data_IF_176464249813
#
_entry.id   IF_176464249813
#
_cell.length_a   1.000
_cell.length_b   1.000
_cell.length_c   1.000
_cell.angle_alpha   90.00
_cell.angle_beta   90.00
_cell.angle_gamma   90.00
#
_symmetry.space_group_name_H-M   'P 1'
#
loop_
_entity.id
_entity.type
_entity.pdbx_description
1 polymer ?
#
# COMPACT_ATOMS: atom_id res chain seq x y z
N UNK A 1 8.21 -3.08 10.71
CA UNK A 1 7.19 -1.58 10.70
C UNK A 1 6.48 -1.68 11.67
N UNK A 2 5.62 -2.53 12.18
CA UNK A 2 4.86 -2.30 13.20
C UNK A 2 5.21 -0.97 14.05
N UNK A 3 3.79 -0.44 14.27
CA UNK A 3 3.92 0.74 14.94
C UNK A 3 4.54 2.01 14.52
N UNK A 4 4.90 2.34 13.44
CA UNK A 4 5.18 3.25 12.62
C UNK A 4 3.99 4.17 11.74
N UNK A 5 2.76 3.32 11.90
CA UNK A 5 2.01 4.23 10.72
C UNK A 5 0.76 4.44 11.86
N UNK A 6 0.12 5.53 11.85
CA UNK A 6 -1.09 6.11 12.53
C UNK A 6 -2.29 5.55 12.03
N UNK A 7 -2.34 4.93 10.79
CA UNK A 7 -3.10 3.80 10.23
C UNK A 7 -2.72 3.04 9.39
N UNK A 8 -2.93 1.91 9.03
CA UNK A 8 -2.66 1.07 7.61
C UNK A 8 -3.40 0.09 7.60
N UNK A 9 -3.78 0.20 6.04
CA UNK A 9 -4.07 -0.85 5.21
C UNK A 9 -3.41 -1.96 4.45
N UNK A 10 -4.07 -2.96 3.45
CA UNK A 10 -3.69 -3.13 2.64
C UNK A 10 -5.17 -4.10 1.70
N UNK A 11 -5.10 -3.53 0.72
CA UNK A 11 -6.03 -3.89 -0.66
C UNK A 11 -6.72 -5.57 -0.18
N UNK A 12 -7.76 -6.02 -0.62
CA UNK A 12 -7.62 -7.44 -0.83
C UNK A 12 -7.74 -8.01 -2.27
N UNK A 13 -6.76 -9.08 -2.57
CA UNK A 13 -6.22 -9.18 -3.67
C UNK A 13 -7.38 -9.78 -4.63
N UNK A 14 -7.98 -9.19 -5.99
CA UNK A 14 -9.27 -9.37 -6.45
C UNK A 14 -8.90 -11.01 -7.36
N UNK A 15 -8.04 -11.78 -6.74
CA UNK A 15 -7.51 -13.44 -7.31
C UNK A 15 -9.11 -13.97 -6.52
N UNK A 16 -9.03 -13.44 -5.02
CA UNK A 16 -10.14 -14.69 -3.79
C UNK A 16 -11.41 -14.02 -4.39
N UNK A 17 -11.58 -13.12 -5.34
CA UNK A 17 -12.82 -13.03 -5.33
C UNK A 17 -13.55 -12.95 -6.67
N UNK A 18 -14.63 -14.57 -6.94
CA UNK A 18 -15.00 -15.16 -7.63
C UNK A 18 -16.16 -14.14 -7.74
N UNK A 19 -17.17 -13.42 -7.08
CA UNK A 19 -18.36 -13.10 -7.74
C UNK A 19 -18.10 -11.09 -7.37
N UNK A 20 -17.95 -10.48 -9.05
CA UNK A 20 -17.83 -9.04 -8.84
C UNK A 20 -18.73 -8.11 -8.41
N UNK A 21 -20.22 -9.04 -8.14
CA UNK A 21 -21.54 -8.37 -7.56
C UNK A 21 -20.64 -7.82 -5.91
N UNK A 22 -19.69 -8.64 -5.30
CA UNK A 22 -19.23 -8.60 -3.55
C UNK A 22 -18.16 -7.86 -3.62
N UNK A 23 -17.11 -7.44 -4.29
CA UNK A 23 -15.52 -6.88 -4.33
C UNK A 23 -16.13 -6.11 -3.80
N UNK A 24 -16.61 -4.91 -4.01
CA UNK A 24 -16.51 -3.63 -3.46
C UNK A 24 -17.05 -4.12 -1.55
N UNK A 25 -17.79 -4.91 -1.49
CA UNK A 25 -18.39 -5.17 -0.20
C UNK A 25 -16.89 -5.94 0.76
N UNK A 26 -16.76 -6.82 -0.01
CA UNK A 26 -14.96 -7.57 1.03
C UNK A 26 -14.11 -6.10 0.83
N UNK A 27 -14.09 -5.35 -0.02
CA UNK A 27 -12.59 -4.40 0.31
C UNK A 27 -13.29 -2.95 1.64
N UNK A 28 -14.92 -3.28 1.56
CA UNK A 28 -15.01 -2.39 2.60
C UNK A 28 -14.95 -3.11 4.12
N UNK A 29 -15.30 -4.14 4.08
CA UNK A 29 -15.41 -5.02 5.01
C UNK A 29 -13.77 -4.84 5.84
N UNK A 30 -12.76 -5.34 4.37
CA UNK A 30 -11.39 -5.86 5.25
C UNK A 30 -10.95 -4.16 5.93
N UNK A 31 -11.43 -3.12 5.12
CA UNK A 31 -11.24 -1.60 5.62
C UNK A 31 -11.59 -1.01 6.77
N UNK A 32 -13.21 -1.92 7.11
CA UNK A 32 -13.43 -1.50 8.16
C UNK A 32 -13.04 -2.27 9.44
N UNK A 33 -12.25 -3.67 9.02
CA UNK A 33 -11.46 -4.53 10.52
C UNK A 33 -9.97 -3.48 10.28
N UNK A 34 -9.28 -3.31 9.71
CA UNK A 34 -8.62 -2.46 9.42
C UNK A 34 -8.80 -0.94 10.64
N UNK A 35 -9.88 -0.22 10.34
CA UNK A 35 -10.20 0.67 10.73
C UNK A 35 -10.39 0.45 12.65
N UNK A 36 -10.96 -0.67 12.78
CA UNK A 36 -11.37 -1.70 14.33
C UNK A 36 -9.77 -1.79 15.06
N UNK A 37 -9.13 -1.98 14.30
CA UNK A 37 -8.08 -2.87 15.30
C UNK A 37 -7.31 -1.72 15.19
N UNK A 38 -7.27 -0.44 14.74
CA UNK A 38 -6.72 0.93 14.91
C UNK A 38 -7.22 1.62 16.09
N UNK A 39 -8.33 1.36 16.48
CA UNK A 39 -9.41 2.13 17.49
C UNK A 39 -10.56 2.33 17.08
N UNK A 40 -10.95 2.58 15.97
CA UNK A 40 -12.36 2.84 15.98
C UNK A 40 -13.48 2.29 16.52
N UNK A 41 -14.70 2.93 17.52
CA UNK A 41 -15.29 2.54 17.93
C UNK A 41 -16.91 3.01 17.82
N UNK A 42 -17.87 2.78 17.83
CA UNK A 42 -19.33 3.07 17.84
C UNK A 42 -19.24 3.42 16.35
N UNK A 43 -19.00 2.83 15.27
CA UNK A 43 -19.37 2.85 14.30
C UNK A 43 -20.02 1.60 13.41
N UNK A 44 -20.52 1.47 12.85
CA UNK A 44 -20.87 0.32 11.70
C UNK A 44 -20.52 0.12 10.67
N UNK A 45 -20.00 -0.97 9.63
CA UNK A 45 -19.98 -1.62 8.84
C UNK A 45 -19.99 -0.37 7.94
N UNK A 46 -18.74 0.04 6.96
CA UNK A 46 -19.54 1.36 5.39
C UNK A 46 -19.88 0.83 5.05
N UNK A 47 -21.17 1.36 3.92
CA UNK A 47 -21.79 0.98 3.00
C UNK A 47 -20.91 1.64 1.42
N UNK A 48 -20.26 2.21 1.66
CA UNK A 48 -20.02 2.93 0.39
C UNK A 48 -18.29 3.62 1.04
N UNK A 49 -16.96 3.54 -0.05
CA UNK A 49 -16.10 4.48 0.09
C UNK A 49 -16.21 5.85 0.87
N UNK A 50 -17.31 6.69 0.30
CA UNK A 50 -17.56 8.18 0.93
C UNK A 50 -17.68 7.60 2.50
N UNK A 51 -18.59 6.83 2.84
CA UNK A 51 -18.92 6.73 4.51
C UNK A 51 -17.33 5.86 5.12
N UNK A 52 -16.66 5.40 4.41
CA UNK A 52 -15.37 4.28 5.15
C UNK A 52 -14.21 5.20 5.14
N UNK A 53 -14.11 6.43 4.24
CA UNK A 53 -13.37 7.52 4.48
C UNK A 53 -13.35 8.58 5.79
N UNK A 54 -15.06 8.73 5.80
CA UNK A 54 -15.39 9.86 7.67
C UNK A 54 -15.16 8.95 8.05
N UNK A 55 -15.24 7.59 8.42
CA UNK A 55 -14.78 6.50 9.58
C UNK A 55 -13.28 6.82 9.79
N UNK A 56 -12.80 6.75 8.95
CA UNK A 56 -10.93 6.98 8.73
C UNK A 56 -11.24 8.57 9.57
N UNK A 57 -11.61 9.36 8.71
CA UNK A 57 -11.47 11.01 9.57
C UNK A 57 -11.23 10.94 10.81
N UNK A 58 -12.78 10.41 11.07
CA UNK A 58 -13.13 10.25 12.66
C UNK A 58 -11.86 9.66 13.78
N UNK A 59 -11.29 8.52 12.76
CA UNK A 59 -10.29 7.49 13.98
C UNK A 59 -8.90 8.52 13.59
N UNK A 60 -9.02 8.75 12.96
CA UNK A 60 -7.66 9.86 12.53
C UNK A 60 -7.38 11.21 13.69
N UNK A 61 -9.26 12.23 13.51
CA UNK A 61 -8.56 12.76 14.72
C UNK A 61 -9.06 12.40 16.50
N UNK A 62 -9.55 11.54 16.19
CA UNK A 62 -9.41 10.35 17.63
C UNK A 62 -7.88 10.57 18.27
N UNK A 63 -6.71 9.97 17.00
CA UNK A 63 -5.58 9.41 16.99
C UNK A 63 -4.54 10.29 16.74
N UNK A 64 -5.10 11.97 16.75
CA UNK A 64 -4.16 13.17 16.30
C UNK A 64 -3.51 13.60 17.59
N UNK A 65 -2.18 13.53 17.71
CA UNK A 65 -1.68 13.97 19.13
C UNK A 65 -0.97 15.00 18.83
N UNK A 66 -0.94 16.11 17.76
CA UNK A 66 -0.34 16.84 17.00
C UNK A 66 1.33 16.77 16.46
N UNK A 67 1.39 15.40 16.37
CA UNK A 67 2.55 14.37 15.90
C UNK A 67 2.10 14.16 14.29
N UNK A 68 3.17 14.39 13.82
CA UNK A 68 2.92 13.37 12.22
C UNK A 68 2.14 12.15 12.17
N UNK A 69 0.83 12.25 11.48
CA UNK A 69 0.07 11.06 11.48
C UNK A 69 0.58 10.94 9.68
N UNK A 70 0.99 9.09 9.69
CA UNK A 70 1.30 8.40 8.34
C UNK A 70 0.50 7.69 8.36
N UNK A 71 -0.54 7.93 7.16
CA UNK A 71 -1.23 7.17 6.56
C UNK A 71 -0.93 5.92 5.84
N UNK A 72 -0.98 4.80 5.61
CA UNK A 72 -0.36 3.71 5.34
C UNK A 72 -1.34 2.62 3.99
N UNK A 73 -1.70 2.80 2.83
CA UNK A 73 -2.41 2.19 2.14
C UNK A 73 -1.69 0.95 0.83
N UNK A 74 -1.75 -0.17 1.26
CA UNK A 74 -0.96 -1.19 0.64
C UNK A 74 -1.70 -1.37 -0.54
N UNK A 75 -1.59 -1.99 -2.14
CA UNK A 75 -2.18 -2.47 -3.37
C UNK A 75 -3.59 -1.34 -3.33
N UNK A 76 -3.21 -0.40 -3.29
CA UNK A 76 -4.02 1.03 -3.40
C UNK A 76 -5.30 0.59 -4.54
N UNK A 77 -4.73 -0.13 -5.98
CA UNK A 77 -5.62 -0.39 -6.78
C UNK A 77 -6.51 -1.38 -7.00
N UNK A 78 -6.53 -2.36 -5.64
CA UNK A 78 -7.05 -3.95 -5.40
C UNK A 78 -8.74 -2.88 -5.27
N UNK A 79 -8.06 -1.75 -4.43
CA UNK A 79 -9.27 -0.97 -3.38
C UNK A 79 -10.66 -0.49 -4.87
N UNK A 80 -9.80 0.16 -5.72
CA UNK A 80 -10.74 0.49 -7.26
C UNK A 80 -11.81 -0.78 -7.86
N UNK A 81 -12.73 -1.46 -7.42
CA UNK A 81 -13.34 -2.26 -7.54
C UNK A 81 -14.39 -1.21 -8.58
N UNK A 82 -14.72 -2.21 -9.63
CA UNK A 82 -15.69 -1.37 -10.74
C UNK A 82 -17.49 -0.62 -10.11
N UNK A 83 -17.15 0.07 -10.34
CA UNK A 83 -18.66 1.41 -9.83
C UNK A 83 -18.47 1.63 -8.19
N UNK A 84 -17.73 1.22 -7.78
CA UNK A 84 -17.33 1.57 -6.15
C UNK A 84 -16.82 3.00 -6.10
N UNK A 85 -16.59 3.90 -7.23
CA UNK A 85 -16.38 5.40 -6.55
C UNK A 85 -15.35 5.42 -5.93
N UNK A 86 -14.88 4.82 -5.77
CA UNK A 86 -13.73 4.56 -4.92
C UNK A 86 -12.75 5.89 -4.51
N UNK A 87 -11.95 6.30 -6.37
CA UNK A 87 -11.50 7.16 -6.28
C UNK A 87 -11.87 8.79 -6.17
N UNK A 88 -13.23 8.84 -6.51
CA UNK A 88 -13.92 9.71 -5.87
C UNK A 88 -13.71 10.14 -4.64
N UNK A 89 -14.17 9.23 -3.55
CA UNK A 89 -14.16 9.33 -2.13
C UNK A 89 -12.65 9.41 -1.75
N UNK A 90 -11.53 8.78 -2.31
CA UNK A 90 -9.80 9.38 -2.40
C UNK A 90 -9.89 10.87 -2.14
N UNK A 91 -10.37 10.87 -3.44
CA UNK A 91 -10.14 12.53 -3.70
C UNK A 91 -10.58 13.10 -2.89
N UNK A 92 -11.83 13.13 -2.55
CA UNK A 92 -12.62 13.51 -1.20
C UNK A 92 -12.32 13.97 0.08
N UNK A 93 -11.71 12.73 0.42
CA UNK A 93 -10.75 12.71 1.48
C UNK A 93 -9.49 13.51 1.51
N UNK A 94 -9.00 13.59 0.63
CA UNK A 94 -7.97 14.17 0.45
C UNK A 94 -7.66 15.50 0.29
N UNK A 95 -9.08 16.04 -0.63
CA UNK A 95 -8.94 17.73 -1.15
C UNK A 95 -9.95 18.31 0.45
N UNK A 96 -10.48 17.40 0.65
CA UNK A 96 -11.12 18.18 1.98
C UNK A 96 -10.02 17.87 3.39
N UNK A 97 -10.48 16.71 4.09
CA UNK A 97 -10.04 16.53 5.82
C UNK A 97 -8.40 16.45 5.63
N UNK A 98 -7.80 15.97 4.44
CA UNK A 98 -6.51 15.77 4.75
C UNK A 98 -5.67 16.93 4.05
N UNK A 99 -5.67 18.00 3.24
CA UNK A 99 -5.44 19.25 2.80
C UNK A 99 -5.33 20.40 4.20
N UNK A 100 -6.65 19.87 4.85
CA UNK A 100 -6.23 20.89 6.19
C UNK A 100 -6.25 20.29 7.31
N UNK A 101 -5.23 19.52 7.24
CA UNK A 101 -4.19 18.97 8.36
C UNK A 101 -2.61 18.68 7.56
N UNK A 102 -1.90 19.92 8.37
CA UNK A 102 -0.68 19.63 7.81
C UNK A 102 0.62 18.94 8.41
N UNK A 103 0.02 17.96 9.33
CA UNK A 103 0.53 16.91 9.74
C UNK A 103 0.26 15.26 9.52
N UNK A 104 -0.63 15.44 8.32
CA UNK A 104 -1.09 14.34 7.59
C UNK A 104 -0.33 13.87 6.16
N UNK A 105 0.77 12.58 6.81
CA UNK A 105 1.26 11.65 5.23
C UNK A 105 0.55 10.90 5.00
N UNK A 106 0.07 10.84 3.77
CA UNK A 106 -0.85 9.99 2.85
C UNK A 106 0.44 8.65 1.88
N UNK A 107 0.81 7.35 2.13
CA UNK A 107 1.54 6.84 1.58
C UNK A 107 1.02 5.65 0.76
N UNK A 108 0.70 5.79 -0.94
CA UNK A 108 -0.10 4.49 -0.96
C UNK A 108 0.64 3.66 -1.94
N UNK A 109 1.25 2.28 -2.06
CA UNK A 109 1.56 1.37 -2.49
C UNK A 109 0.88 0.79 -3.88
N UNK A 110 1.33 -0.18 -4.81
CA UNK A 110 0.72 -0.88 -5.43
C UNK A 110 1.36 -1.28 -6.75
N UNK A 111 1.45 -2.60 -6.85
CA UNK A 111 2.26 -3.43 -8.13
C UNK A 111 1.25 -2.87 -9.86
N UNK A 112 0.22 -2.55 -9.56
CA UNK A 112 -0.70 -2.08 -11.07
C UNK A 112 -0.29 -0.94 -11.34
N UNK A 113 0.86 -0.54 -11.95
CA UNK A 113 2.20 0.34 -12.10
C UNK A 113 1.24 1.54 -13.24
N UNK A 114 0.46 0.57 -14.35
CA UNK A 114 -0.66 1.47 -15.22
C UNK A 114 -1.56 2.00 -14.29
N UNK A 115 -2.61 1.75 -13.62
CA UNK A 115 -3.38 2.28 -12.92
C UNK A 115 -2.83 3.60 -12.12
N UNK A 116 -1.74 2.99 -10.81
CA UNK A 116 -0.97 4.34 -10.54
C UNK A 116 -0.59 5.72 -11.41
N UNK A 117 0.10 5.42 -12.50
CA UNK A 117 0.37 6.26 -13.54
C UNK A 117 -0.86 6.89 -14.01
N UNK A 118 -2.03 6.34 -14.35
CA UNK A 118 -3.20 7.32 -14.86
C UNK A 118 -4.13 7.98 -14.05
N UNK A 119 -3.97 7.24 -12.49
CA UNK A 119 -5.25 7.95 -11.42
C UNK A 119 -4.70 8.56 -10.70
N UNK A 120 -3.07 8.37 -10.08
CA UNK A 120 -2.42 9.26 -9.21
C UNK A 120 -1.53 10.15 -9.84
N UNK A 121 -0.78 9.69 -10.89
CA UNK A 121 0.52 10.66 -11.41
C UNK A 121 0.17 11.78 -13.14
N UNK A 122 -0.67 11.05 -14.02
CA UNK A 122 -0.87 11.55 -15.15
C UNK A 122 -2.29 12.11 -14.92
N UNK A 123 -3.08 11.55 -14.19
CA UNK A 123 -4.55 12.10 -14.41
C UNK A 123 -4.71 13.63 -13.68
N UNK A 124 -5.88 14.22 -14.92
CA UNK A 124 -5.77 15.55 -14.33
C UNK A 124 -6.81 15.59 -13.35
N UNK A 125 -7.39 15.04 -12.93
CA UNK A 125 -8.53 14.44 -11.41
C UNK A 125 -8.33 15.73 -10.31
N UNK A 126 -8.96 15.06 -9.72
CA UNK A 126 -9.09 15.99 -8.14
C UNK A 126 -7.13 15.41 -7.35
N UNK A 127 -7.05 14.55 -7.71
CA UNK A 127 -5.70 14.29 -7.33
C UNK A 127 -4.12 14.81 -7.96
N UNK A 128 -4.11 15.18 -9.05
CA UNK A 128 -3.99 15.98 -10.07
C UNK A 128 -2.85 17.09 -9.16
N UNK A 129 -1.40 17.01 -9.32
CA UNK A 129 -0.56 18.26 -8.38
C UNK A 129 -0.76 18.05 -6.54
N UNK A 130 -1.07 17.05 -6.96
CA UNK A 130 -1.28 16.47 -5.06
C UNK A 130 0.16 15.29 -4.38
N UNK A 131 0.27 14.97 -5.70
CA UNK A 131 1.50 13.74 -5.40
C UNK A 131 2.40 14.43 -5.06
N UNK A 132 3.41 14.51 -3.95
CA UNK A 132 4.39 15.21 -3.49
C UNK A 132 5.49 14.46 -3.85
N UNK A 133 5.50 13.16 -4.17
CA UNK A 133 7.15 12.38 -4.68
C UNK A 133 6.48 10.89 -5.33
N UNK A 134 7.46 9.95 -6.17
CA UNK A 134 6.98 8.63 -6.53
C UNK A 134 8.42 8.05 -6.56
N UNK A 135 8.22 7.45 -5.39
CA UNK A 135 9.25 6.12 -5.66
C UNK A 135 8.77 5.01 -6.09
N UNK A 136 9.49 4.83 -7.04
CA UNK A 136 9.29 3.12 -8.11
C UNK A 136 11.06 2.30 -7.57
N UNK A 137 10.25 1.55 -6.68
CA UNK A 137 11.34 0.13 -6.27
C UNK A 137 11.34 -0.64 -7.52
N UNK A 138 12.97 -0.52 -7.95
CA UNK A 138 13.27 -1.93 -9.07
C UNK A 138 13.84 -3.16 -8.35
N UNK A 139 13.35 -4.17 -9.06
CA UNK A 139 14.75 -5.52 -8.13
C UNK A 139 15.75 -4.80 -8.25
N UNK A 140 16.77 -5.84 -7.29
CA UNK A 140 17.96 -5.61 -7.26
C UNK A 140 18.59 -6.05 -8.55
N UNK A 141 19.85 -5.06 -8.98
CA UNK A 141 21.00 -5.41 -9.73
C UNK A 141 21.54 -6.44 -9.08
N UNK A 142 22.28 -7.18 -10.15
CA UNK A 142 23.64 -8.20 -9.63
C UNK A 142 24.38 -7.82 -8.63
N UNK A 143 24.42 -6.98 -8.43
CA UNK A 143 25.85 -5.79 -7.81
C UNK A 143 25.02 -5.98 -6.12
N UNK A 144 23.64 -5.56 -6.17
CA UNK A 144 23.16 -5.05 -4.63
C UNK A 144 22.52 -6.65 -4.37
N UNK A 145 22.25 -7.73 -5.40
CA UNK A 145 22.33 -8.93 -4.70
C UNK A 145 23.72 -9.87 -4.10
N UNK A 146 24.70 -9.50 -4.74
CA UNK A 146 26.17 -9.81 -3.77
C UNK A 146 25.99 -9.27 -2.76
N UNK A 147 25.82 -7.55 -2.61
CA UNK A 147 26.12 -6.82 -1.08
C UNK A 147 24.93 -7.55 -0.34
N UNK A 148 23.82 -7.84 -0.95
CA UNK A 148 22.51 -8.96 0.14
C UNK A 148 22.98 -9.76 0.62
N UNK A 149 23.96 -10.91 -0.33
CA UNK A 149 24.14 -12.16 0.43
C UNK A 149 25.44 -11.95 1.11
N UNK A 150 26.16 -10.86 0.95
CA UNK A 150 27.68 -10.78 1.89
C UNK A 150 26.44 -10.05 3.31
N UNK A 151 25.51 -9.32 3.26
CA UNK A 151 24.94 -8.96 4.54
C UNK A 151 24.16 -9.89 5.57
N UNK A 152 23.63 -10.63 5.18
CA UNK A 152 23.61 -11.88 5.17
C UNK A 152 24.03 -13.04 5.47
N UNK A 153 25.58 -12.68 5.25
CA UNK A 153 26.71 -13.84 5.26
C UNK A 153 26.81 -15.19 4.39
N UNK A 154 25.98 -15.26 3.48
CA UNK A 154 25.72 -16.04 2.62
C UNK A 154 26.89 -16.36 1.68
N UNK A 155 27.31 -17.14 1.78
CA UNK A 155 28.64 -17.05 0.58
C UNK A 155 28.75 -17.96 -0.41
N UNK A 156 28.44 -17.01 -1.82
CA UNK A 156 28.23 -17.49 -2.90
C UNK A 156 29.34 -17.18 -3.75
N UNK A 157 29.66 -17.91 -4.63
CA UNK A 157 30.20 -17.65 -5.99
C UNK A 157 29.98 -16.37 -6.83
N UNK A 158 30.61 -15.61 -7.77
CA UNK A 158 29.90 -14.73 -8.61
C UNK A 158 29.20 -15.42 -9.73
N UNK A 159 29.97 -16.71 -9.87
CA UNK A 159 28.66 -17.65 -11.08
C UNK A 159 27.09 -17.99 -10.30
N UNK A 160 27.28 -18.41 -9.19
CA UNK A 160 26.10 -18.22 -8.53
C UNK A 160 25.18 -17.67 -8.42
N UNK A 161 25.87 -16.40 -7.78
CA UNK A 161 24.57 -15.16 -7.56
C UNK A 161 24.20 -14.92 -9.26
N UNK A 162 25.16 -14.81 -10.13
CA UNK A 162 24.73 -14.69 -11.57
C UNK A 162 23.25 -16.29 -11.78
N UNK A 163 23.75 -17.10 -11.63
CA UNK A 163 22.60 -18.56 -11.92
C UNK A 163 21.80 -18.04 -11.25
N UNK A 164 21.66 -17.66 -9.70
CA UNK A 164 20.74 -17.25 -8.77
C UNK A 164 19.41 -16.05 -9.36
N UNK A 165 19.94 -15.19 -10.24
CA UNK A 165 20.23 -14.23 -10.45
C UNK A 165 19.15 -14.04 -12.14
N UNK A 166 19.34 -15.04 -13.00
CA UNK A 166 18.68 -15.90 -14.40
C UNK A 166 17.60 -16.48 -13.94
N UNK A 167 17.40 -16.91 -12.49
CA UNK A 167 16.52 -18.02 -11.91
C UNK A 167 15.06 -17.33 -11.13
N UNK A 168 15.62 -16.15 -10.89
CA UNK A 168 14.71 -15.78 -9.26
C UNK A 168 14.86 -13.83 -10.03
N UNK A 169 15.62 -13.71 -9.93
CA UNK A 169 15.71 -11.94 -10.43
C UNK A 169 16.27 -11.24 -9.21
N UNK A 170 15.96 -10.26 -9.40
CA UNK A 170 16.59 -9.23 -8.32
C UNK A 170 16.06 -9.16 -7.44
N UNK A 171 14.82 -9.66 -6.67
CA UNK A 171 13.69 -9.68 -6.00
C UNK A 171 14.09 -9.88 -4.62
N UNK A 172 14.31 -9.06 -3.57
CA UNK A 172 14.77 -9.21 -2.56
C UNK A 172 13.66 -11.07 -1.57
N UNK A 173 12.40 -10.72 -1.88
CA UNK A 173 11.92 -11.73 -1.48
C UNK A 173 12.32 -12.80 -1.94
N UNK A 174 12.24 -13.59 -3.36
CA UNK A 174 13.15 -15.31 -3.13
C UNK A 174 14.60 -14.84 -3.03
N UNK A 175 15.51 -13.84 -2.71
CA UNK A 175 16.71 -13.93 -2.45
C UNK A 175 16.86 -14.35 -1.04
N UNK A 176 15.87 -13.96 -0.55
CA UNK A 176 15.71 -14.31 1.28
C UNK A 176 15.38 -15.58 1.59
N UNK A 177 15.43 -16.53 0.61
CA UNK A 177 14.81 -18.28 0.69
C UNK A 177 16.54 -18.86 0.76
N UNK A 178 17.71 -17.95 0.44
CA UNK A 178 18.93 -18.60 0.58
C UNK A 178 19.11 -18.26 2.08
N UNK A 179 20.03 -19.62 2.38
CA UNK A 179 20.29 -19.73 3.88
C UNK A 179 22.12 -20.34 3.76
N UNK A 180 22.93 -19.97 4.67
CA UNK A 180 23.66 -20.32 5.10
C UNK A 180 23.89 -21.94 4.93
N UNK A 181 25.06 -22.60 4.47
CA UNK A 181 25.08 -23.85 4.19
C UNK A 181 24.22 -24.77 3.17
N UNK A 182 23.36 -24.19 2.66
CA UNK A 182 22.88 -24.84 1.46
C UNK A 182 22.96 -24.63 -0.07
N UNK A 183 23.87 -24.79 -0.41
CA UNK A 183 24.50 -24.85 -1.51
C UNK A 183 24.66 -26.06 -2.73
#
# INVERSE_FOLDING_TARGET
>A
LKGKFTFQHTGVSPIDMEDEKNKMRIQLESFYFSMLNHGLEGYRQPRSWMEAFFQLEQLLQKLDNGERMVIFIDELPWMDTPRSRFLSALENFWNGWCNDHDNVMLVDCGSATTWMLKYLSRNKGGLYGRLTDEIKVYPFTLKECEDYFDHENIELSRYDIVQSYMVFGGIPYYLSYFRKGYS
#
